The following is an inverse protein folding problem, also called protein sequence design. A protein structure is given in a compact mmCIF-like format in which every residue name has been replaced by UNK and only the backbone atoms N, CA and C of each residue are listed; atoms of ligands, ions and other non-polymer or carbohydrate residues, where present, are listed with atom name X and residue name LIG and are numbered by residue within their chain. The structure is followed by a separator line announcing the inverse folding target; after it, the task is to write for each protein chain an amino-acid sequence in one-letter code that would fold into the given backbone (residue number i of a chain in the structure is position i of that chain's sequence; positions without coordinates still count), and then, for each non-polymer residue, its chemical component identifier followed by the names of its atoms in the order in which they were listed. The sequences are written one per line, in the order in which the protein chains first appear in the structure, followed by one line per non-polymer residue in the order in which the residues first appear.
data_IF_702485189088
#
_entry.id   IF_702485189088
#
_cell.length_a   1.000
_cell.length_b   1.000
_cell.length_c   1.000
_cell.angle_alpha   90.00
_cell.angle_beta   90.00
_cell.angle_gamma   90.00
#
_symmetry.space_group_name_H-M   'P 1'
#
loop_
_entity.id
_entity.type
_entity.pdbx_description
1 polymer ?
#
# COMPACT_ATOMS: atom_id res chain seq x y z
N UNK A 1 -2.60 -4.11 4.70
CA UNK A 1 -2.19 -5.12 6.54
C UNK A 1 -3.67 -6.20 6.58
N UNK A 2 -4.80 -5.81 6.31
CA UNK A 2 -6.23 -6.66 6.44
C UNK A 2 -6.37 -7.24 5.31
N UNK A 3 -5.59 -7.27 4.43
CA UNK A 3 -5.89 -8.22 2.94
C UNK A 3 -4.75 -9.48 3.40
N UNK A 4 -3.96 -9.20 3.48
CA UNK A 4 -2.47 -10.50 4.15
C UNK A 4 -3.49 -11.46 5.12
N UNK A 5 -4.18 -11.30 6.04
CA UNK A 5 -4.88 -11.70 6.65
C UNK A 5 -5.77 -12.79 6.11
N UNK A 6 -6.63 -12.00 5.11
CA UNK A 6 -7.77 -12.98 5.21
C UNK A 6 -7.35 -13.83 3.71
N UNK A 7 -6.57 -13.99 3.40
CA UNK A 7 -5.87 -14.87 2.23
C UNK A 7 -5.03 -16.11 3.08
N UNK A 8 -4.55 -15.71 4.02
CA UNK A 8 -3.92 -16.35 5.47
C UNK A 8 -5.11 -17.78 5.49
N UNK A 9 -6.65 -17.47 5.59
CA UNK A 9 -7.33 -17.94 5.85
C UNK A 9 -7.88 -19.53 4.69
N UNK A 10 -7.33 -19.02 3.61
CA UNK A 10 -7.72 -19.70 2.51
C UNK A 10 -6.96 -20.67 1.68
N UNK A 11 -5.60 -20.71 2.86
CA UNK A 11 -4.38 -22.09 2.25
C UNK A 11 -5.44 -23.74 2.71
N UNK A 12 -4.84 -24.45 1.72
CA UNK A 12 -5.53 -25.60 1.55
C UNK A 12 -5.10 -26.29 3.13
N UNK A 13 -5.58 -27.00 3.55
CA UNK A 13 -5.03 -27.33 4.89
C UNK A 13 -3.69 -28.36 4.53
N UNK A 14 -2.47 -28.33 4.76
CA UNK A 14 -1.58 -28.99 4.53
C UNK A 14 -2.02 -30.50 4.21
N UNK A 15 -1.24 -31.09 3.48
CA UNK A 15 -1.61 -32.69 3.07
C UNK A 15 -1.32 -33.59 4.34
N UNK A 16 -0.13 -32.80 4.80
CA UNK A 16 0.56 -33.20 6.40
C UNK A 16 -1.08 -33.55 7.12
N UNK A 17 -1.54 -32.37 7.55
CA UNK A 17 -2.76 -32.27 8.62
C UNK A 17 -3.77 -33.36 8.10
N UNK A 18 -4.28 -33.36 6.45
CA UNK A 18 -5.21 -34.33 5.94
C UNK A 18 -4.98 -35.53 6.35
N UNK A 19 -2.94 -35.96 6.38
CA UNK A 19 -2.65 -37.32 6.51
C UNK A 19 -2.85 -37.54 8.37
N UNK A 20 -2.82 -36.66 8.80
CA UNK A 20 -2.50 -36.97 10.29
C UNK A 20 -4.16 -37.09 10.70
N UNK A 21 -4.89 -36.91 10.03
CA UNK A 21 -6.46 -36.78 10.31
C UNK A 21 -6.96 -38.05 10.20
N UNK A 22 -6.47 -38.31 8.82
CA UNK A 22 -6.26 -40.10 8.30
C UNK A 22 -6.10 -40.87 8.57
N UNK A 23 -4.97 -40.45 9.27
CA UNK A 23 -4.01 -42.06 10.41
C UNK A 23 -4.69 -41.91 11.57
N UNK A 24 -5.42 -40.49 12.22
CA UNK A 24 -6.37 -40.65 13.67
C UNK A 24 -7.43 -41.59 13.20
N UNK A 25 -7.76 -41.70 12.35
CA UNK A 25 -9.45 -41.88 11.92
C UNK A 25 -9.13 -43.50 11.61
N UNK A 26 -7.90 -43.88 11.38
CA UNK A 26 -7.67 -45.15 10.36
C UNK A 26 -6.74 -46.19 11.91
N UNK A 27 -6.62 -45.27 12.81
CA UNK A 27 -6.24 -46.00 14.15
C UNK A 27 -7.31 -46.42 15.26
N UNK A 28 -8.28 -45.37 15.35
CA UNK A 28 -9.61 -45.33 15.80
C UNK A 28 -10.19 -47.25 15.98
N UNK A 29 -10.59 -47.83 14.44
CA UNK A 29 -10.91 -49.13 14.58
C UNK A 29 -10.30 -50.17 14.80
N UNK A 30 -8.76 -49.98 14.36
CA UNK A 30 -7.35 -50.53 14.69
C UNK A 30 -7.26 -50.77 16.67
N UNK A 31 -7.82 -49.83 17.11
CA UNK A 31 -7.44 -50.35 18.64
C UNK A 31 -8.93 -50.41 19.02
N UNK A 32 -10.04 -50.76 17.99
CA UNK A 32 -11.44 -51.20 18.93
C UNK A 32 -11.17 -53.11 18.50
N UNK A 33 -10.05 -53.58 17.16
CA UNK A 33 -9.88 -54.72 17.05
C UNK A 33 -8.45 -55.54 18.13
N UNK A 34 -7.81 -54.57 18.94
CA UNK A 34 -7.16 -55.38 19.76
C UNK A 34 -7.52 -55.10 21.08
N UNK A 35 -8.15 -54.52 21.38
CA UNK A 35 -9.16 -54.80 22.54
C UNK A 35 -10.04 -55.95 22.87
N UNK A 36 -10.39 -56.33 21.88
CA UNK A 36 -11.03 -58.41 21.89
C UNK A 36 -9.73 -59.21 22.22
N UNK A 37 -8.76 -58.83 22.29
CA UNK A 37 -7.56 -59.69 22.07
C UNK A 37 -6.85 -59.86 23.75
N UNK A 38 -6.98 -58.97 24.73
CA UNK A 38 -6.62 -58.38 25.17
C UNK A 38 -7.20 -58.44 26.81
N UNK A 39 -8.39 -59.61 26.94
CA UNK A 39 -9.30 -59.93 27.97
C UNK A 39 -8.24 -60.64 29.22
N UNK A 40 -7.13 -61.35 28.95
CA UNK A 40 -6.86 -62.01 29.98
C UNK A 40 -5.43 -61.86 30.75
N UNK A 41 -4.90 -60.39 30.89
CA UNK A 41 -3.95 -59.80 31.22
C UNK A 41 -3.74 -59.13 32.63
N UNK A 42 -3.08 -59.33 33.78
CA UNK A 42 -2.59 -58.99 34.75
C UNK A 42 -1.69 -57.08 34.31
N UNK A 43 -2.20 -56.15 34.55
CA UNK A 43 -2.17 -54.40 34.29
C UNK A 43 -1.08 -54.18 35.04
N UNK A 44 0.52 -53.30 34.88
CA UNK A 44 0.89 -52.40 35.63
C UNK A 44 0.17 -51.16 35.10
N UNK A 45 1.05 -50.21 36.21
CA UNK A 45 0.62 -48.78 35.90
C UNK A 45 0.19 -47.88 34.59
N UNK A 46 0.86 -48.08 33.52
CA UNK A 46 0.84 -47.41 32.32
C UNK A 46 -0.41 -48.23 31.84
N UNK A 47 -0.76 -49.31 32.08
CA UNK A 47 -1.63 -50.80 31.44
C UNK A 47 -2.97 -50.20 31.68
N UNK A 48 -3.38 -49.38 33.32
CA UNK A 48 -4.33 -49.08 33.46
C UNK A 48 -5.28 -47.65 32.52
N UNK A 49 -4.12 -47.03 32.18
CA UNK A 49 -4.81 -46.25 31.18
C UNK A 49 -5.41 -46.69 29.83
N UNK A 50 -4.57 -47.60 29.58
CA UNK A 50 -5.49 -48.32 28.57
C UNK A 50 -6.42 -49.12 28.37
N UNK A 51 -6.60 -50.00 30.22
CA UNK A 51 -7.67 -50.43 30.27
C UNK A 51 -9.06 -49.55 30.44
N UNK A 52 -9.07 -48.42 31.37
CA UNK A 52 -10.00 -47.64 31.19
C UNK A 52 -10.57 -46.72 29.41
N UNK A 53 -9.75 -46.88 29.04
CA UNK A 53 -9.63 -46.41 27.33
C UNK A 53 -10.36 -47.36 26.65
N UNK A 54 -10.14 -48.68 27.03
CA UNK A 54 -10.86 -49.83 26.21
C UNK A 54 -11.99 -50.24 27.05
N UNK A 55 -12.24 -50.18 27.76
CA UNK A 55 -13.29 -50.47 28.71
C UNK A 55 -14.55 -48.99 28.09
N UNK A 56 -13.87 -47.37 27.96
CA UNK A 56 -14.94 -46.25 27.50
C UNK A 56 -15.08 -46.76 26.08
N UNK A 57 -14.47 -47.15 25.10
CA UNK A 57 -14.59 -47.73 23.70
C UNK A 57 -15.90 -49.08 23.49
N UNK A 58 -15.85 -49.89 24.46
CA UNK A 58 -16.43 -51.17 24.56
C UNK A 58 -18.08 -50.64 24.89
N UNK A 59 -17.50 -49.71 26.24
CA UNK A 59 -19.56 -48.93 26.55
C UNK A 59 -20.20 -48.10 25.86
N UNK A 60 -19.19 -47.18 24.65
CA UNK A 60 -19.61 -46.52 23.96
C UNK A 60 -20.16 -47.46 22.71
N UNK A 61 -19.78 -48.70 22.46
CA UNK A 61 -20.33 -49.75 20.75
C UNK A 61 -21.42 -49.78 21.58
N UNK A 62 -21.80 -49.93 22.38
CA UNK A 62 -23.39 -50.39 23.07
C UNK A 62 -24.34 -48.67 23.20
N UNK A 63 -23.93 -47.74 22.61
CA UNK A 63 -24.73 -46.57 23.10
C UNK A 63 -26.06 -46.97 21.01
N UNK A 64 -27.07 -46.50 21.48
CA UNK A 64 -27.86 -45.91 20.19
C UNK A 64 -26.49 -44.92 19.41
N UNK A 65 -26.86 -44.97 18.37
CA UNK A 65 -26.28 -44.45 16.78
C UNK A 65 -26.49 -43.09 16.93
N UNK A 66 -27.40 -42.65 17.18
CA UNK A 66 -27.36 -40.83 17.43
C UNK A 66 -26.63 -40.51 19.03
N UNK A 67 -26.35 -41.38 19.76
CA UNK A 67 -25.61 -41.52 21.21
C UNK A 67 -23.91 -41.08 20.76
N UNK A 68 -23.64 -42.28 19.94
CA UNK A 68 -22.02 -42.38 19.47
C UNK A 68 -22.30 -41.42 18.71
N UNK A 69 -22.86 -40.64 17.44
CA UNK A 69 -22.46 -39.57 16.42
C UNK A 69 -22.19 -38.29 17.61
N UNK A 70 -23.37 -37.86 18.37
CA UNK A 70 -23.00 -36.68 19.54
C UNK A 70 -21.67 -36.81 20.34
N UNK A 71 -21.51 -38.07 20.67
CA UNK A 71 -20.32 -38.00 21.72
C UNK A 71 -19.29 -38.01 21.29
N UNK A 72 -18.75 -38.29 19.43
CA UNK A 72 -17.98 -38.60 18.49
C UNK A 72 -17.93 -36.83 18.45
N UNK A 73 -19.15 -36.26 17.85
CA UNK A 73 -18.55 -34.57 17.89
C UNK A 73 -18.03 -33.90 18.77
N UNK A 74 -18.91 -33.88 19.98
CA UNK A 74 -18.11 -33.74 21.11
C UNK A 74 -16.89 -33.93 21.54
N UNK A 75 -16.17 -34.89 21.37
CA UNK A 75 -14.59 -35.45 21.21
C UNK A 75 -13.94 -34.64 20.40
N UNK A 76 -14.46 -34.80 18.90
CA UNK A 76 -13.31 -33.91 17.55
C UNK A 76 -13.62 -32.07 17.99
N UNK A 77 -14.31 -31.98 18.61
CA UNK A 77 -14.95 -30.43 18.96
C UNK A 77 -14.14 -29.95 20.51
N UNK A 78 -13.94 -30.59 21.15
CA UNK A 78 -12.64 -30.66 22.39
C UNK A 78 -11.01 -30.95 21.87
N UNK A 79 -10.88 -31.59 21.04
CA UNK A 79 -9.83 -32.21 20.17
C UNK A 79 -9.59 -31.08 19.45
N UNK A 80 -10.72 -30.34 18.81
CA UNK A 80 -9.91 -28.89 18.22
C UNK A 80 -9.85 -27.94 19.02
N UNK A 81 -10.49 -27.61 19.92
CA UNK A 81 -9.78 -26.45 20.80
C UNK A 81 -8.79 -26.88 21.64
N UNK A 82 -8.14 -27.37 22.04
CA UNK A 82 -7.14 -27.86 22.93
C UNK A 82 -6.32 -27.90 21.36
N UNK A 83 -5.98 -28.22 20.66
CA UNK A 83 -5.36 -28.13 19.35
C UNK A 83 -5.40 -26.67 18.68
N UNK A 84 -6.15 -25.73 18.61
CA UNK A 84 -6.35 -24.19 18.85
C UNK A 84 -5.96 -23.63 19.95
N UNK A 85 -6.13 -23.93 20.88
CA UNK A 85 -5.57 -23.41 21.89
C UNK A 85 -4.22 -23.24 22.00
N UNK A 86 -3.24 -24.51 21.58
CA UNK A 86 -1.68 -25.25 22.43
C UNK A 86 -1.11 -24.05 20.47
N UNK A 87 -1.90 -24.20 19.74
CA UNK A 87 -1.08 -23.04 18.25
C UNK A 87 -1.38 -21.70 19.35
N UNK A 88 -2.26 -21.01 19.77
CA UNK A 88 -2.47 -20.22 19.99
C UNK A 88 -1.24 -19.27 21.25
N UNK A 89 -0.85 -20.44 22.05
CA UNK A 89 0.04 -20.43 23.10
C UNK A 89 1.47 -20.24 22.52
N UNK A 90 1.54 -21.19 21.29
CA UNK A 90 2.88 -21.60 20.21
C UNK A 90 2.91 -20.43 19.41
N UNK A 91 2.15 -19.47 18.81
CA UNK A 91 2.30 -18.24 18.28
C UNK A 91 2.60 -17.44 19.22
N UNK A 92 1.61 -17.05 20.24
CA UNK A 92 1.93 -15.81 21.24
C UNK A 92 3.63 -16.06 21.77
N UNK A 93 3.77 -17.38 22.29
CA UNK A 93 5.40 -17.54 22.78
C UNK A 93 6.51 -17.32 21.38
N UNK A 94 6.26 -17.53 20.18
CA UNK A 94 6.97 -17.28 19.03
C UNK A 94 7.12 -15.51 18.66
N UNK A 95 5.69 -14.94 18.75
CA UNK A 95 5.75 -13.39 18.91
C UNK A 95 6.23 -12.84 19.90
N UNK A 96 6.08 -13.28 21.53
CA UNK A 96 6.44 -12.56 22.20
C UNK A 96 8.39 -12.67 22.41
N UNK A 97 8.65 -13.68 21.84
CA UNK A 97 10.00 -13.77 21.57
C UNK A 97 10.57 -12.70 20.38
N UNK A 98 10.08 -12.99 19.08
CA UNK A 98 10.37 -11.81 18.10
C UNK A 98 10.28 -10.44 18.78
N UNK A 99 8.98 -9.93 19.53
CA UNK A 99 9.29 -8.67 19.73
C UNK A 99 10.15 -8.25 20.94
N UNK A 100 10.85 -9.04 21.52
CA UNK A 100 11.81 -8.63 22.66
C UNK A 100 13.50 -8.69 22.20
N UNK A 101 13.35 -9.60 20.89
CA UNK A 101 14.56 -9.24 20.11
C UNK A 101 14.12 -8.16 18.90
N UNK A 102 13.39 -7.66 18.71
CA UNK A 102 13.16 -6.20 17.93
C UNK A 102 13.64 -4.84 19.06
N UNK A 103 13.00 -5.29 20.23
CA UNK A 103 13.17 -4.15 21.36
C UNK A 103 14.55 -4.00 21.40
N UNK A 104 15.30 -5.71 21.88
CA UNK A 104 16.61 -5.60 21.93
C UNK A 104 17.97 -4.79 20.78
N UNK A 105 16.93 -4.74 19.40
CA UNK A 105 17.77 -4.10 18.44
C UNK A 105 17.42 -2.89 18.04
N UNK A 106 16.41 -2.46 18.55
CA UNK A 106 15.88 -0.97 18.55
C UNK A 106 16.54 -0.45 19.56
N UNK A 107 16.73 -0.29 20.84
CA UNK A 107 17.54 -0.26 21.65
C UNK A 107 18.83 -0.11 21.64
N UNK A 108 19.63 -0.90 20.79
CA UNK A 108 21.24 -0.85 20.70
C UNK A 108 21.31 -0.11 19.11
N UNK A 109 20.01 0.31 18.37
CA UNK A 109 20.86 0.74 16.86
C UNK A 109 20.02 1.63 16.68
N UNK A 110 18.42 1.56 17.45
CA UNK A 110 17.77 2.96 16.68
C UNK A 110 18.22 4.49 16.71
N UNK A 111 18.46 4.74 17.66
CA UNK A 111 19.56 6.00 18.51
C UNK A 111 20.32 6.59 17.45
N UNK A 112 20.90 5.57 16.63
CA UNK A 112 22.42 5.58 15.96
C UNK A 112 21.92 5.61 14.39
N UNK A 113 21.17 4.75 14.31
CA UNK A 113 20.65 4.83 13.10
C UNK A 113 20.02 6.47 12.15
N UNK A 114 19.07 6.64 13.27
CA UNK A 114 18.33 7.98 13.67
C UNK A 114 19.55 8.91 13.03
N UNK A 115 20.61 9.09 13.63
CA UNK A 115 21.56 10.32 13.80
C UNK A 115 21.97 9.94 12.28
N UNK A 116 22.38 8.56 11.94
CA UNK A 116 23.28 8.33 10.52
C UNK A 116 22.11 9.14 9.53
N UNK A 117 20.90 8.54 9.90
CA UNK A 117 19.85 8.73 8.42
C UNK A 117 19.52 10.56 7.92
N UNK A 118 19.34 11.11 9.50
CA UNK A 118 19.32 12.39 8.87
C UNK A 118 20.64 13.31 9.09
N UNK A 119 21.91 12.48 8.69
CA UNK A 119 23.00 13.55 8.47
C UNK A 119 23.16 13.91 7.09
N UNK A 120 24.05 14.89 6.97
CA UNK A 120 23.98 15.89 5.38
C UNK A 120 25.31 15.09 5.38
N UNK A 121 26.35 14.50 6.17
CA UNK A 121 27.51 14.13 5.86
C UNK A 121 27.04 12.24 5.17
N UNK A 122 27.90 11.92 3.99
CA UNK A 122 27.78 10.61 3.48
C UNK A 122 28.68 9.36 3.97
N UNK A 123 28.06 8.61 5.10
CA UNK A 123 29.01 8.07 5.31
C UNK A 123 29.45 6.81 4.48
N UNK A 124 30.74 6.43 4.95
CA UNK A 124 31.13 5.13 4.25
C UNK A 124 30.87 3.89 4.86
N UNK A 125 30.85 2.79 4.20
CA UNK A 125 30.33 1.37 5.38
C UNK A 125 31.61 1.40 6.44
N UNK A 126 32.85 1.69 6.14
CA UNK A 126 33.74 1.63 7.49
C UNK A 126 33.18 2.63 8.50
N UNK A 127 32.76 3.71 8.49
CA UNK A 127 32.42 4.95 9.52
C UNK A 127 30.89 4.22 10.20
N UNK A 128 29.89 3.39 9.15
CA UNK A 128 28.72 2.60 9.65
C UNK A 128 29.02 1.96 10.50
N UNK A 129 29.84 0.53 9.90
CA UNK A 129 30.70 -0.15 11.03
C UNK A 129 31.06 0.38 12.13
N UNK A 130 31.82 1.62 12.32
CA UNK A 130 32.68 1.86 13.81
C UNK A 130 31.26 2.03 14.62
N UNK A 131 30.57 3.17 14.03
CA UNK A 131 29.15 4.11 14.76
C UNK A 131 28.35 2.78 14.91
N UNK A 132 27.85 1.87 14.41
CA UNK A 132 27.27 1.04 15.02
C UNK A 132 27.78 -0.21 15.56
N UNK A 133 28.99 -0.51 15.77
CA UNK A 133 29.73 -1.12 16.50
C UNK A 133 28.66 -2.62 15.75
N UNK A 134 28.38 -2.88 14.68
CA UNK A 134 28.18 -3.77 14.03
C UNK A 134 28.74 -5.26 14.13
N UNK A 135 28.73 -6.06 14.76
CA UNK A 135 29.76 -7.21 14.57
C UNK A 135 28.51 -8.37 13.73
N UNK A 136 28.76 -9.17 12.42
CA UNK A 136 27.67 -10.06 11.65
C UNK A 136 27.89 -11.21 12.91
N UNK A 137 26.34 -11.05 13.12
CA UNK A 137 26.08 -12.08 14.39
C UNK A 137 25.69 -13.22 13.29
N UNK A 138 25.77 -13.23 11.89
CA UNK A 138 24.84 -14.12 10.99
C UNK A 138 23.55 -14.59 11.14
N UNK A 139 22.67 -13.38 11.47
CA UNK A 139 21.27 -13.56 11.37
C UNK A 139 20.76 -14.08 10.19
N UNK A 140 20.30 -15.11 10.34
CA UNK A 140 19.08 -15.45 9.61
C UNK A 140 17.75 -15.49 9.30
N UNK A 141 17.22 -15.50 8.10
CA UNK A 141 15.68 -16.01 8.20
C UNK A 141 14.91 -14.28 9.14
N UNK A 142 14.18 -15.28 9.63
CA UNK A 142 13.47 -13.85 10.36
C UNK A 142 13.71 -12.80 10.80
N UNK A 143 14.86 -13.03 11.78
CA UNK A 143 15.56 -12.11 12.07
C UNK A 143 15.94 -10.78 11.43
N UNK A 144 16.35 -11.26 10.00
CA UNK A 144 16.93 -10.19 9.40
C UNK A 144 15.79 -9.30 8.85
N UNK A 145 14.31 -9.64 8.70
CA UNK A 145 13.20 -9.11 8.65
C UNK A 145 13.38 -8.23 9.70
N UNK A 146 13.08 -8.73 10.68
CA UNK A 146 13.12 -7.33 11.83
C UNK A 146 14.58 -6.12 11.83
N UNK A 147 15.17 -6.74 11.09
CA UNK A 147 16.16 -5.67 10.73
C UNK A 147 16.17 -4.45 9.79
N UNK A 148 15.26 -5.13 8.60
CA UNK A 148 14.73 -4.72 7.68
C UNK A 148 13.90 -3.66 8.05
N UNK A 149 12.45 -3.59 9.18
CA UNK A 149 11.52 -3.37 9.59
C UNK A 149 11.85 -2.56 10.58
N UNK A 150 13.32 -2.57 11.26
CA UNK A 150 14.04 -1.10 12.16
C UNK A 150 14.49 -0.18 11.34
N UNK A 151 15.15 -0.88 10.07
CA UNK A 151 15.69 0.49 9.35
C UNK A 151 14.45 1.23 8.32
N UNK A 152 13.37 0.84 8.26
CA UNK A 152 12.53 1.05 7.56
C UNK A 152 11.71 2.25 8.54
N UNK A 153 11.59 1.63 9.71
CA UNK A 153 11.19 2.58 11.05
C UNK A 153 11.49 3.48 11.31
N UNK A 154 13.18 3.64 11.06
CA UNK A 154 13.84 4.72 11.45
C UNK A 154 13.70 5.36 10.29
N UNK A 155 13.73 5.21 8.54
CA UNK A 155 13.66 6.05 7.83
C UNK A 155 12.76 6.77 7.83
N UNK A 156 11.61 6.28 8.03
CA UNK A 156 9.84 6.74 8.43
C UNK A 156 10.02 7.73 9.36
N UNK A 157 10.47 7.81 10.50
CA UNK A 157 10.53 8.75 11.67
C UNK A 157 11.58 10.22 11.30
N UNK A 158 12.55 9.80 9.85
CA UNK A 158 13.52 11.26 9.56
C UNK A 158 12.49 11.39 8.31
N UNK A 159 11.22 11.64 8.28
CA UNK A 159 10.42 11.85 7.06
C UNK A 159 11.25 11.67 6.03
N UNK A 160 11.35 13.50 5.01
CA UNK A 160 11.40 13.43 3.47
C UNK A 160 13.10 13.93 3.78
N UNK A 161 13.66 14.12 4.85
CA UNK A 161 15.04 14.88 5.11
C UNK A 161 15.74 13.94 5.18
N UNK A 162 15.94 12.40 5.01
CA UNK A 162 16.69 11.45 5.56
C UNK A 162 17.78 11.27 4.08
N UNK A 163 19.18 11.12 3.99
CA UNK A 163 20.09 11.21 3.09
C UNK A 163 19.92 9.03 3.02
N UNK A 164 19.97 9.47 1.69
CA UNK A 164 19.46 8.47 0.68
C UNK A 164 21.21 7.61 0.64
N UNK A 165 22.17 8.03 0.29
CA UNK A 165 23.68 7.53 0.28
C UNK A 165 23.80 7.08 1.95
N UNK A 166 23.73 7.48 2.88
CA UNK A 166 24.00 6.61 3.96
C UNK A 166 22.74 5.57 4.28
N UNK A 167 21.12 5.77 3.93
CA UNK A 167 20.45 4.60 4.05
C UNK A 167 20.66 3.03 3.11
N UNK A 168 21.66 3.31 2.19
CA UNK A 168 22.37 2.10 1.33
C UNK A 168 23.55 1.96 1.71
N UNK A 169 24.50 2.58 2.49
CA UNK A 169 25.45 2.31 3.50
C UNK A 169 25.24 1.68 4.48
N UNK A 170 24.18 1.69 5.21
CA UNK A 170 24.09 0.65 6.38
C UNK A 170 22.90 -0.57 5.67
N UNK A 171 22.15 -0.88 4.94
CA UNK A 171 21.64 -1.54 4.34
C UNK A 171 22.87 -2.39 3.84
N UNK A 172 23.37 -2.23 2.81
CA UNK A 172 24.98 -2.62 2.76
C UNK A 172 25.96 -3.58 3.93
N UNK A 173 26.12 -2.66 4.78
CA UNK A 173 26.66 -2.76 6.51
C UNK A 173 26.05 -4.00 7.18
N UNK A 174 24.50 -4.03 6.86
CA UNK A 174 23.18 -4.87 7.63
C UNK A 174 23.24 -6.20 6.59
N UNK A 175 24.21 -6.26 5.40
CA UNK A 175 23.94 -7.38 4.77
C UNK A 175 22.49 -7.79 4.26
N UNK A 176 21.89 -6.55 3.86
CA UNK A 176 20.08 -6.75 3.70
C UNK A 176 20.28 -7.65 2.22
N UNK A 177 21.01 -6.60 1.31
CA UNK A 177 21.20 -6.77 -0.27
C UNK A 177 20.86 -8.73 -0.58
N UNK A 178 21.80 -9.54 -0.18
CA UNK A 178 22.05 -10.85 -0.02
C UNK A 178 20.91 -11.26 0.70
N UNK A 179 20.36 -11.16 1.56
CA UNK A 179 19.42 -11.67 2.34
C UNK A 179 18.16 -11.21 1.10
N UNK A 180 17.44 -10.13 1.25
CA UNK A 180 16.24 -9.67 -0.01
C UNK A 180 16.59 -10.58 -1.40
N UNK A 181 17.71 -10.86 -1.85
CA UNK A 181 17.82 -11.34 -3.02
C UNK A 181 17.74 -12.82 -3.04
N UNK A 182 18.12 -13.87 -2.20
CA UNK A 182 17.95 -14.90 -1.50
C UNK A 182 16.93 -15.24 -1.39
N UNK A 183 16.01 -14.25 -1.00
CA UNK A 183 14.39 -14.62 -0.55
C UNK A 183 13.60 -14.45 -1.53
N UNK A 184 13.95 -12.93 -2.20
CA UNK A 184 12.97 -13.16 -3.42
C UNK A 184 13.09 -14.19 -4.60
N UNK A 185 14.45 -15.01 -4.79
CA UNK A 185 14.67 -16.08 -5.38
C UNK A 185 14.15 -17.72 -5.08
N UNK A 186 14.43 -17.82 -3.50
CA UNK A 186 14.06 -19.09 -3.01
C UNK A 186 13.07 -18.89 -1.88
N UNK A 187 12.18 -17.85 -1.85
CA UNK A 187 11.62 -17.39 -0.45
C UNK A 187 10.35 -17.58 -0.19
N UNK A 188 9.04 -18.50 0.51
CA UNK A 188 7.77 -18.73 0.36
C UNK A 188 7.04 -17.54 -0.14
N UNK A 189 6.14 -17.67 -0.50
CA UNK A 189 4.73 -16.47 -0.79
C UNK A 189 5.25 -15.26 -0.30
N UNK A 190 5.34 -15.34 1.23
CA UNK A 190 4.79 -14.25 2.01
C UNK A 190 6.17 -13.76 1.92
N UNK A 191 7.49 -14.37 2.06
CA UNK A 191 8.97 -14.10 1.70
C UNK A 191 9.05 -13.22 0.86
N UNK A 192 8.70 -13.55 -0.33
CA UNK A 192 8.84 -12.91 -1.30
C UNK A 192 8.39 -11.28 -1.58
N UNK A 193 6.96 -11.51 -0.61
CA UNK A 193 6.07 -9.40 -0.79
C UNK A 193 6.40 -9.11 0.58
N UNK A 194 7.46 -9.27 0.98
CA UNK A 194 7.98 -8.81 2.44
C UNK A 194 9.37 -8.27 2.27
N UNK A 195 9.90 -9.23 1.14
CA UNK A 195 11.26 -8.95 0.59
C UNK A 195 11.20 -7.59 -0.44
N UNK A 196 10.15 -7.63 -1.37
CA UNK A 196 9.73 -6.55 -2.16
C UNK A 196 9.38 -5.33 -1.32
N UNK A 197 8.46 -5.49 -0.83
CA UNK A 197 8.22 -4.52 0.38
C UNK A 197 9.16 -3.45 1.17
N UNK A 198 10.15 -4.53 1.79
CA UNK A 198 11.79 -3.99 2.04
C UNK A 198 12.48 -3.07 0.81
N UNK A 199 12.53 -3.73 -0.21
CA UNK A 199 13.40 -3.39 -1.30
C UNK A 199 12.80 -1.98 -1.65
N UNK A 200 11.70 -1.93 -1.56
CA UNK A 200 10.84 -0.74 -2.31
C UNK A 200 11.03 0.52 -1.33
N UNK A 201 10.64 0.11 0.43
CA UNK A 201 10.93 1.24 1.41
C UNK A 201 12.39 2.03 1.70
N UNK A 202 13.34 0.65 1.71
CA UNK A 202 14.87 0.85 1.64
C UNK A 202 15.53 1.47 0.31
N UNK A 203 14.98 1.02 -0.59
CA UNK A 203 15.58 1.80 -2.12
C UNK A 203 16.75 0.69 -2.84
N UNK A 204 16.50 -0.46 -1.64
CA UNK A 204 17.21 -1.49 -2.25
C UNK A 204 17.37 -2.37 -4.10
N UNK A 205 18.89 -1.73 -4.48
CA UNK A 205 18.35 -2.33 -6.29
C UNK A 205 18.39 -3.70 -5.95
N UNK A 206 18.09 -4.58 -7.00
CA UNK A 206 17.65 -6.22 -6.98
C UNK A 206 17.71 -6.66 -8.41
N UNK A 207 18.66 -7.60 -8.78
CA UNK A 207 18.79 -7.50 -10.02
C UNK A 207 17.47 -7.51 -10.99
N UNK A 208 17.47 -6.92 -12.09
CA UNK A 208 16.45 -7.26 -12.84
C UNK A 208 15.60 -8.50 -13.45
N UNK A 209 16.57 -9.33 -13.86
CA UNK A 209 16.48 -10.57 -14.18
C UNK A 209 15.07 -11.45 -12.60
N UNK A 210 15.50 -11.21 -11.45
CA UNK A 210 14.80 -11.84 -10.26
C UNK A 210 13.59 -10.77 -10.32
N UNK A 211 13.18 -9.72 -10.76
CA UNK A 211 11.92 -9.25 -10.72
C UNK A 211 11.01 -9.92 -12.39
N UNK A 212 11.53 -9.63 -13.48
CA UNK A 212 11.32 -10.18 -14.93
C UNK A 212 10.57 -11.93 -14.30
N UNK A 213 11.41 -12.62 -13.61
CA UNK A 213 10.89 -14.06 -13.19
C UNK A 213 9.89 -14.05 -12.74
N UNK A 214 9.98 -12.92 -11.71
CA UNK A 214 8.60 -12.67 -10.67
C UNK A 214 7.19 -12.59 -11.34
N UNK A 215 7.65 -12.07 -12.28
CA UNK A 215 5.97 -11.54 -12.89
C UNK A 215 6.09 -13.00 -13.54
N UNK A 216 6.11 -13.77 -13.61
CA UNK A 216 5.62 -14.91 -14.13
C UNK A 216 4.85 -15.94 -12.56
N UNK A 217 5.14 -15.61 -11.37
CA UNK A 217 4.35 -15.72 -10.30
C UNK A 217 3.04 -16.14 -10.38
N UNK A 218 2.44 -17.51 -9.90
CA UNK A 218 1.53 -17.57 -10.17
C UNK A 218 -0.03 -17.00 -8.91
N UNK A 219 0.71 -16.11 -8.16
CA UNK A 219 0.56 -14.97 -6.92
C UNK A 219 -0.02 -13.55 -8.15
N UNK A 220 -1.40 -13.28 -7.43
CA UNK A 220 -1.45 -11.51 -8.45
C UNK A 220 -0.37 -10.79 -7.80
N UNK A 221 -0.86 -10.99 -5.94
CA UNK A 221 0.15 -9.97 -5.59
C UNK A 221 0.81 -10.13 -5.43
N UNK A 222 1.88 -10.91 -5.55
CA UNK A 222 2.97 -10.88 -6.36
C UNK A 222 3.87 -10.42 -7.25
N UNK A 223 3.25 -10.50 -8.42
CA UNK A 223 3.38 -10.10 -9.95
C UNK A 223 3.10 -8.21 -9.92
N UNK A 224 1.66 -8.21 -9.38
CA UNK A 224 1.50 -6.31 -8.32
C UNK A 224 3.07 -5.55 -7.76
N UNK A 225 3.12 -6.43 -6.73
CA UNK A 225 4.33 -6.00 -6.04
C UNK A 225 5.75 -5.75 -7.18
N UNK A 226 5.77 -6.48 -7.58
CA UNK A 226 7.16 -6.79 -8.83
C UNK A 226 7.07 -5.51 -9.56
N UNK A 227 5.67 -5.41 -10.25
CA UNK A 227 5.56 -3.84 -11.06
C UNK A 227 5.44 -2.63 -10.80
N UNK A 228 5.07 -2.49 -9.23
CA UNK A 228 5.14 -1.56 -8.70
C UNK A 228 6.93 -1.01 -8.73
N UNK A 229 7.44 -1.99 -7.87
CA UNK A 229 9.06 -2.09 -7.84
C UNK A 229 10.08 -2.20 -9.29
N UNK A 230 9.36 -2.28 -10.21
CA UNK A 230 10.11 -1.65 -11.39
C UNK A 230 9.87 -0.58 -11.74
N UNK A 231 8.96 0.19 -11.73
CA UNK A 231 8.61 1.38 -11.99
C UNK A 231 9.82 2.56 -11.01
N UNK A 232 10.29 2.16 -9.75
CA UNK A 232 11.85 2.61 -9.20
C UNK A 232 12.22 1.89 -10.26
N UNK A 233 12.72 0.90 -10.15
CA UNK A 233 14.64 0.15 -10.38
C UNK A 233 15.04 0.12 -12.35
N UNK A 234 13.99 0.16 -13.07
CA UNK A 234 14.46 0.37 -14.12
C UNK A 234 14.78 1.48 -14.55
N UNK A 235 16.04 1.67 -15.28
CA UNK A 235 16.49 2.72 -15.97
C UNK A 235 15.44 3.69 -17.18
N UNK A 236 15.34 2.65 -18.08
CA UNK A 236 14.60 3.36 -19.49
C UNK A 236 13.12 3.40 -19.42
N UNK A 237 12.57 2.34 -19.08
CA UNK A 237 11.30 1.75 -19.02
C UNK A 237 10.06 1.70 -18.29
N UNK A 238 10.26 2.29 -16.98
CA UNK A 238 9.72 2.29 -15.64
C UNK A 238 7.96 2.13 -15.80
N UNK A 239 7.75 1.76 -17.04
CA UNK A 239 6.05 1.80 -16.99
C UNK A 239 5.97 0.25 -18.05
N UNK A 240 7.02 -0.58 -18.44
CA UNK A 240 6.74 -1.17 -19.58
C UNK A 240 5.88 -2.90 -18.79
N UNK A 241 5.91 -2.82 -18.04
CA UNK A 241 5.22 -3.96 -16.96
C UNK A 241 3.49 -3.73 -17.37
N UNK A 242 3.21 -2.36 -17.30
CA UNK A 242 1.99 -1.66 -17.05
C UNK A 242 1.07 -1.40 -18.32
N UNK A 243 2.04 -1.36 -19.26
CA UNK A 243 1.70 -1.09 -20.84
C UNK A 243 1.66 -2.37 -22.34
N UNK A 244 2.24 -3.58 -21.50
CA UNK A 244 1.91 -4.66 -22.35
C UNK A 244 0.35 -5.14 -22.17
N UNK A 245 0.12 -5.34 -23.16
CA UNK A 245 -1.89 -5.58 -23.35
C UNK A 245 -2.12 -6.98 -23.01
N UNK A 246 -0.97 -7.85 -22.58
CA UNK A 246 -1.27 -9.15 -22.01
C UNK A 246 -1.11 -9.14 -20.25
N UNK A 247 -0.88 -8.06 -19.71
CA UNK A 247 -1.07 -7.78 -18.48
C UNK A 247 -2.50 -8.24 -17.89
N UNK A 248 -3.00 -9.12 -17.10
CA UNK A 248 -3.45 -9.51 -15.89
C UNK A 248 -3.76 -8.73 -14.67
N UNK A 249 -3.78 -6.96 -15.06
CA UNK A 249 -3.54 -6.52 -14.20
C UNK A 249 -4.77 -5.38 -13.89
N UNK A 250 -5.38 -4.81 -13.21
CA UNK A 250 -6.60 -4.27 -12.91
C UNK A 250 -5.89 -3.03 -11.98
N UNK A 251 -5.48 -1.49 -12.34
CA UNK A 251 -5.08 -0.43 -12.11
C UNK A 251 -6.35 -0.25 -11.13
N UNK A 252 -5.83 0.14 -9.50
CA UNK A 252 -6.60 0.84 -8.69
C UNK A 252 -6.34 2.10 -8.11
N UNK A 253 -7.45 3.16 -8.09
CA UNK A 253 -7.25 4.38 -7.10
C UNK A 253 -6.06 4.25 -6.49
N UNK A 254 -5.80 3.39 -5.32
CA UNK A 254 -4.54 3.28 -4.51
C UNK A 254 -3.45 2.71 -4.99
N UNK A 255 -3.22 2.64 -6.35
CA UNK A 255 -2.58 2.19 -7.21
C UNK A 255 -1.33 3.44 -7.48
N UNK A 256 -2.38 4.71 -7.39
CA UNK A 256 -1.79 6.12 -8.16
C UNK A 256 -0.88 6.40 -7.12
N UNK A 257 -1.14 6.70 -5.76
CA UNK A 257 -0.21 6.20 -4.85
C UNK A 257 1.23 5.88 -4.29
N UNK A 258 0.80 4.55 -4.66
CA UNK A 258 2.75 3.43 -4.81
C UNK A 258 3.24 3.90 -5.94
N UNK A 259 2.15 4.37 -7.02
CA UNK A 259 3.40 5.11 -8.30
C UNK A 259 3.68 6.31 -8.27
N UNK A 260 3.06 7.10 -7.65
CA UNK A 260 3.50 8.65 -6.95
C UNK A 260 4.91 8.32 -6.17
N UNK A 261 4.65 7.52 -5.30
CA UNK A 261 5.63 7.23 -4.33
C UNK A 261 6.65 6.51 -5.08
N UNK A 262 7.23 5.84 -6.09
CA UNK A 262 8.11 5.48 -6.74
C UNK A 262 8.46 6.22 -8.14
N UNK A 263 8.27 7.38 -8.14
CA UNK A 263 8.51 8.37 -8.97
C UNK A 263 9.44 9.00 -8.48
N UNK A 264 8.82 9.31 -7.02
CA UNK A 264 9.42 10.24 -5.96
C UNK A 264 10.93 9.58 -5.25
N UNK A 265 11.27 8.14 -5.15
CA UNK A 265 12.19 7.72 -5.01
C UNK A 265 12.93 7.21 -5.97
N UNK A 266 12.76 7.67 -7.17
CA UNK A 266 13.03 7.40 -8.36
C UNK A 266 14.56 8.60 -8.16
N UNK A 267 13.58 9.56 -7.79
CA UNK A 267 14.24 11.24 -7.89
C UNK A 267 14.84 11.13 -6.91
N UNK A 268 14.32 10.64 -5.25
CA UNK A 268 15.52 10.63 -4.47
C UNK A 268 16.97 10.08 -4.36
N UNK A 269 16.40 8.85 -5.13
CA UNK A 269 17.61 8.55 -5.10
C UNK A 269 18.62 8.57 -6.94
N UNK A 270 18.84 9.80 -7.04
CA UNK A 270 18.66 10.02 -8.14
C UNK A 270 18.87 9.73 -9.78
N UNK A 271 17.83 8.78 -9.91
CA UNK A 271 17.65 7.85 -11.04
C UNK A 271 16.48 8.81 -11.53
N UNK A 272 16.90 9.26 -12.65
CA UNK A 272 15.89 10.21 -14.05
C UNK A 272 14.55 9.11 -14.10
N UNK A 273 13.62 10.55 -14.19
CA UNK A 273 12.22 9.76 -14.04
C UNK A 273 12.00 10.62 -16.25
N UNK A 274 11.84 9.39 -16.77
CA UNK A 274 11.60 9.44 -18.29
C UNK A 274 10.33 10.51 -18.29
N UNK A 275 10.42 11.37 -19.53
CA UNK A 275 9.10 11.97 -20.12
C UNK A 275 8.26 10.96 -20.08
N UNK A 276 6.96 11.12 -19.42
CA UNK A 276 5.68 10.22 -18.63
C UNK A 276 4.53 10.67 -19.83
N UNK A 277 5.09 11.57 -21.33
CA UNK A 277 4.13 12.10 -22.22
C UNK A 277 3.68 10.65 -23.39
N UNK A 278 4.91 9.82 -23.93
CA UNK A 278 4.67 8.76 -24.53
C UNK A 278 4.00 7.82 -24.18
N UNK A 279 4.09 7.73 -22.31
CA UNK A 279 3.68 6.54 -21.86
C UNK A 279 2.00 7.00 -21.41
N UNK A 280 1.70 7.72 -21.46
CA UNK A 280 0.39 8.28 -21.16
C UNK A 280 0.00 8.17 -22.76
N UNK A 281 0.45 8.14 -23.98
CA UNK A 281 -0.47 8.46 -25.28
C UNK A 281 -0.75 6.93 -25.26
N UNK A 282 0.08 5.59 -24.96
CA UNK A 282 0.27 4.37 -25.31
C UNK A 282 -0.46 3.58 -24.49
N UNK A 283 -0.73 4.29 -23.22
CA UNK A 283 -1.32 3.12 -21.92
C UNK A 283 -3.12 2.86 -22.39
N UNK A 284 -3.25 1.59 -21.98
CA UNK A 284 -4.00 1.10 -22.21
C UNK A 284 -5.54 0.90 -21.45
N UNK A 285 -4.80 1.50 -19.98
CA UNK A 285 -5.34 1.34 -19.08
C UNK A 285 -6.19 2.75 -18.49
N UNK A 286 -7.34 2.98 -18.54
CA UNK A 286 -8.07 4.63 -17.76
C UNK A 286 -8.09 5.28 -17.06
N UNK A 287 -7.61 4.40 -16.01
CA UNK A 287 -6.95 4.55 -14.72
C UNK A 287 -5.88 5.07 -14.55
N UNK A 288 -4.75 4.16 -15.02
CA UNK A 288 -3.43 4.49 -14.95
C UNK A 288 -2.97 5.76 -15.70
N UNK A 289 -3.64 5.57 -16.93
CA UNK A 289 -3.53 6.78 -17.78
C UNK A 289 -3.86 7.82 -17.14
N UNK A 290 -4.99 7.99 -16.30
CA UNK A 290 -5.55 8.91 -15.22
C UNK A 290 -4.26 9.54 -14.48
N UNK A 291 -3.93 8.84 -13.72
CA UNK A 291 -2.78 9.02 -12.61
C UNK A 291 -1.76 9.65 -13.25
N UNK A 292 -1.24 8.44 -14.46
CA UNK A 292 0.22 9.44 -15.51
C UNK A 292 0.04 10.72 -15.41
N UNK A 293 -1.01 11.30 -15.95
CA UNK A 293 -1.38 12.75 -16.69
C UNK A 293 -1.34 13.65 -15.16
N UNK A 294 -1.47 12.87 -14.45
CA UNK A 294 -1.37 13.99 -13.08
C UNK A 294 0.30 13.95 -12.58
N UNK A 295 0.68 12.83 -12.88
CA UNK A 295 2.27 12.48 -12.33
C UNK A 295 2.99 13.56 -13.11
N UNK A 296 2.91 13.78 -14.79
CA UNK A 296 3.34 14.83 -15.64
C UNK A 296 3.30 16.02 -14.97
N UNK A 297 2.19 16.96 -14.11
CA UNK A 297 2.83 18.04 -13.24
C UNK A 297 3.47 17.87 -12.07
N UNK A 298 3.91 16.84 -11.45
CA UNK A 298 5.30 16.82 -10.61
C UNK A 298 6.62 16.64 -10.98
N UNK A 299 6.68 16.03 -12.35
CA UNK A 299 7.97 15.48 -13.08
C UNK A 299 8.21 16.10 -14.67
N UNK A 300 7.15 15.85 -15.02
CA UNK A 300 7.34 16.56 -16.46
C UNK A 300 7.61 18.05 -16.83
N UNK A 301 8.29 18.42 -17.57
CA UNK A 301 8.87 19.59 -18.30
C UNK A 301 7.53 20.83 -18.76
N UNK A 302 8.09 21.70 -19.04
CA UNK A 302 7.03 22.81 -19.38
C UNK A 302 6.18 22.72 -20.79
N UNK A 303 6.81 21.81 -21.66
CA UNK A 303 6.30 21.20 -22.83
C UNK A 303 5.47 19.71 -22.39
N UNK A 304 6.01 19.44 -21.53
CA UNK A 304 5.59 17.93 -21.32
C UNK A 304 4.01 18.14 -20.79
N UNK A 305 4.02 19.03 -19.54
CA UNK A 305 2.23 20.03 -19.05
C UNK A 305 1.42 20.18 -20.52
N UNK A 306 2.30 20.84 -21.20
CA UNK A 306 1.36 21.61 -22.15
C UNK A 306 0.86 20.62 -23.31
N UNK A 307 1.60 19.66 -23.38
CA UNK A 307 0.90 18.35 -23.92
C UNK A 307 -0.20 17.99 -23.63
N UNK A 308 -0.55 17.72 -21.89
CA UNK A 308 -1.76 17.60 -21.16
C UNK A 308 -2.84 18.56 -21.35
N UNK A 309 -2.49 19.52 -22.12
CA UNK A 309 -3.84 20.45 -21.89
C UNK A 309 -4.82 20.15 -23.17
N UNK A 310 -4.38 18.91 -23.69
CA UNK A 310 -5.64 18.52 -24.80
C UNK A 310 -6.40 17.95 -24.27
N UNK A 311 -6.23 17.06 -22.91
CA UNK A 311 -7.19 16.28 -22.26
C UNK A 311 -8.25 17.20 -22.02
N UNK A 312 -8.02 18.35 -21.80
CA UNK A 312 -9.13 19.08 -21.07
C UNK A 312 -11.03 18.96 -21.45
N UNK A 313 -10.50 18.95 -22.79
CA UNK A 313 -11.76 18.26 -24.01
C UNK A 313 -11.99 16.95 -24.01
N UNK A 314 -11.17 16.11 -23.51
CA UNK A 314 -11.28 14.59 -23.71
C UNK A 314 -12.63 13.80 -23.43
N UNK A 315 -13.38 13.34 -24.57
CA UNK A 315 -14.04 12.20 -23.96
C UNK A 315 -14.36 11.74 -22.55
N UNK A 316 -13.27 11.01 -22.25
CA UNK A 316 -13.37 10.22 -21.11
C UNK A 316 -13.23 11.61 -19.98
N UNK A 317 -14.00 11.05 -18.78
CA UNK A 317 -14.65 12.04 -17.98
C UNK A 317 -13.17 12.16 -17.14
N UNK A 318 -12.41 10.72 -16.72
CA UNK A 318 -10.85 10.75 -15.74
C UNK A 318 -10.08 11.23 -16.46
N UNK A 319 -9.97 11.18 -17.64
CA UNK A 319 -8.52 12.39 -18.52
C UNK A 319 -9.09 13.65 -18.56
N UNK A 320 -10.30 13.80 -18.81
CA UNK A 320 -10.55 15.45 -18.17
C UNK A 320 -10.12 15.92 -16.92
N UNK A 321 -10.69 15.46 -15.63
CA UNK A 321 -10.40 15.56 -14.72
C UNK A 321 -8.79 15.52 -14.48
N UNK A 322 -8.06 14.16 -14.70
CA UNK A 322 -6.74 14.42 -14.54
C UNK A 322 -6.04 15.61 -14.83
N UNK A 323 -6.62 16.06 -16.14
CA UNK A 323 -5.91 16.93 -16.77
C UNK A 323 -6.24 18.77 -16.17
N UNK A 324 -7.14 18.67 -15.79
CA UNK A 324 -8.21 19.74 -15.08
C UNK A 324 -6.76 19.65 -13.73
N UNK A 325 -6.80 18.67 -13.36
CA UNK A 325 -5.77 18.79 -11.57
C UNK A 325 -4.29 18.76 -12.08
N UNK A 326 -3.80 18.65 -13.20
CA UNK A 326 -2.52 18.42 -13.69
C UNK A 326 -2.13 19.75 -14.03
N UNK A 327 -3.25 21.01 -14.48
CA UNK A 327 -2.41 22.16 -15.34
C UNK A 327 -2.77 22.70 -13.59
N UNK A 328 -3.66 22.52 -12.60
CA UNK A 328 -3.73 23.06 -10.84
C UNK A 328 -2.40 22.80 -10.26
N UNK A 329 -1.97 21.70 -10.00
CA UNK A 329 -0.34 21.57 -9.51
C UNK A 329 0.41 21.91 -9.95
N UNK A 330 0.68 21.81 -11.37
CA UNK A 330 1.37 22.85 -11.60
C UNK A 330 1.52 23.93 -12.02
N UNK A 331 0.25 24.75 -11.75
CA UNK A 331 0.28 26.38 -11.88
C UNK A 331 0.28 26.75 -12.92
N UNK A 332 -0.05 26.13 -13.83
CA UNK A 332 0.44 26.38 -15.77
C UNK A 332 -0.78 27.24 -16.27
N UNK A 333 -0.35 28.78 -15.92
CA UNK A 333 -1.27 29.80 -16.30
C UNK A 333 -1.27 29.79 -17.90
N UNK A 334 -0.53 29.33 -18.81
CA UNK A 334 -1.17 29.16 -20.27
C UNK A 334 -2.52 28.22 -20.70
N UNK A 335 -2.76 27.42 -19.51
CA UNK A 335 -3.73 26.47 -19.57
C UNK A 335 -5.12 27.52 -18.98
N UNK A 336 -5.16 28.36 -18.48
CA UNK A 336 -6.41 29.20 -17.91
C UNK A 336 -7.72 29.37 -18.52
N UNK A 337 -7.13 29.88 -19.71
CA UNK A 337 -8.26 30.15 -20.92
C UNK A 337 -8.63 28.90 -21.98
N UNK A 338 -7.77 28.08 -21.70
CA UNK A 338 -8.70 26.58 -22.26
C UNK A 338 -9.84 26.20 -21.29
N UNK A 339 -8.92 26.20 -19.74
CA UNK A 339 -10.15 26.15 -18.76
C UNK A 339 -11.34 26.77 -18.89
N UNK A 340 -11.27 27.94 -18.98
CA UNK A 340 -12.40 28.79 -18.98
C UNK A 340 -13.36 28.22 -19.90
N UNK A 341 -12.50 28.41 -21.53
CA UNK A 341 -13.41 27.73 -22.80
C UNK A 341 -13.79 26.56 -22.29
N UNK A 342 -13.91 25.72 -22.12
CA UNK A 342 -13.92 24.24 -21.67
C UNK A 342 -15.08 24.05 -20.91
N UNK A 343 -15.37 25.41 -19.42
CA UNK A 343 -15.90 25.28 -18.34
C UNK A 343 -17.50 24.68 -18.45
N UNK A 344 -17.93 25.92 -19.44
CA UNK A 344 -19.86 25.30 -19.71
C UNK A 344 -20.06 24.13 -20.43
N UNK A 345 -18.97 23.41 -20.86
CA UNK A 345 -19.45 22.28 -21.56
C UNK A 345 -18.97 20.97 -20.66
N UNK A 346 -18.76 21.29 -19.19
CA UNK A 346 -18.04 20.41 -17.92
C UNK A 346 -19.59 19.97 -17.18
N UNK A 347 -19.63 18.75 -16.69
CA UNK A 347 -20.69 18.41 -15.82
C UNK A 347 -19.71 19.17 -14.28
N UNK A 348 -21.15 19.05 -13.38
CA UNK A 348 -21.26 19.93 -12.35
C UNK A 348 -19.64 19.64 -11.35
N UNK A 349 -19.54 18.47 -11.01
CA UNK A 349 -18.17 18.08 -10.51
C UNK A 349 -16.82 18.75 -10.93
N UNK A 350 -17.16 18.65 -12.29
CA UNK A 350 -15.86 19.10 -13.36
C UNK A 350 -15.65 20.80 -13.26
N UNK A 351 -17.00 21.39 -13.27
CA UNK A 351 -17.24 23.08 -12.68
C UNK A 351 -16.27 23.42 -11.90
N UNK A 352 -16.85 22.57 -10.77
CA UNK A 352 -16.11 23.01 -9.47
C UNK A 352 -14.44 22.82 -9.82
N UNK A 353 -14.22 21.57 -9.91
CA UNK A 353 -12.69 21.06 -9.80
C UNK A 353 -12.15 22.65 -10.74
N UNK A 354 -12.13 22.65 -11.92
CA UNK A 354 -12.15 23.93 -13.05
C UNK A 354 -11.91 25.13 -12.24
N UNK A 355 -12.87 25.55 -11.33
CA UNK A 355 -12.55 27.21 -10.66
C UNK A 355 -11.59 26.87 -9.67
N UNK A 356 -11.50 25.85 -8.87
CA UNK A 356 -10.41 25.83 -7.88
C UNK A 356 -9.14 25.56 -8.63
N UNK A 357 -9.20 24.77 -9.43
CA UNK A 357 -8.39 24.64 -10.15
C UNK A 357 -7.17 26.46 -11.05
N UNK A 358 -8.55 26.96 -11.63
CA UNK A 358 -8.18 28.47 -11.89
C UNK A 358 -7.96 29.42 -10.69
N UNK A 359 -8.02 29.18 -9.97
CA UNK A 359 -7.94 29.41 -8.36
C UNK A 359 -6.54 29.53 -7.78
N UNK A 360 -6.29 28.04 -8.04
CA UNK A 360 -4.45 27.50 -7.98
C UNK A 360 -3.52 28.01 -8.50
N UNK A 361 -3.91 28.52 -9.83
CA UNK A 361 -2.83 28.69 -11.13
C UNK A 361 -2.90 30.58 -10.47
N UNK A 362 -3.61 31.35 -10.26
CA UNK A 362 -3.93 32.57 -10.16
C UNK A 362 -3.00 33.10 -10.84
N UNK A 363 -3.50 33.31 -12.31
CA UNK A 363 -2.73 34.26 -13.09
C UNK A 363 -3.33 35.93 -12.95
N UNK A 364 -4.03 36.20 -11.90
CA UNK A 364 -4.64 37.42 -12.18
C UNK A 364 -5.72 38.02 -13.15
N UNK A 365 -5.85 36.93 -14.38
CA UNK A 365 -7.18 37.56 -15.15
C UNK A 365 -8.39 36.47 -15.13
N UNK A 366 -8.70 35.84 -14.53
CA UNK A 366 -9.69 35.01 -14.71
C UNK A 366 -10.47 35.73 -13.87
N UNK A 367 -10.93 37.01 -13.31
CA UNK A 367 -11.74 37.81 -13.05
C UNK A 367 -13.25 37.77 -13.80
N UNK A 368 -13.17 38.21 -14.73
CA UNK A 368 -13.86 38.45 -15.96
C UNK A 368 -14.44 37.03 -15.74
N UNK A 369 -13.93 35.71 -16.28
CA UNK A 369 -14.22 34.33 -15.72
C UNK A 369 -15.83 34.15 -14.64
N UNK A 370 -15.13 34.52 -13.42
CA UNK A 370 -15.80 34.37 -12.47
C UNK A 370 -17.28 35.28 -12.34
N UNK A 371 -16.91 36.29 -12.60
CA UNK A 371 -18.34 37.37 -12.61
C UNK A 371 -19.38 36.32 -13.38
N UNK A 372 -18.88 35.93 -15.20
CA UNK A 372 -19.44 35.54 -15.92
C UNK A 372 -20.10 34.32 -15.38
N UNK A 373 -19.20 33.93 -15.05
CA UNK A 373 -19.50 32.17 -14.42
C UNK A 373 -20.72 32.71 -13.24
N UNK A 374 -20.52 32.71 -12.46
CA UNK A 374 -21.75 33.44 -11.39
C UNK A 374 -23.09 33.56 -11.83
N UNK A 375 -23.41 34.81 -13.09
CA UNK A 375 -24.27 35.39 -13.66
C UNK A 375 -24.85 33.89 -14.37
N UNK A 376 -24.54 33.18 -14.94
CA UNK A 376 -24.72 32.00 -15.48
C UNK A 376 -25.48 31.35 -14.87
N UNK A 377 -24.55 31.38 -13.61
CA UNK A 377 -25.00 29.94 -12.83
C UNK A 377 -26.03 29.74 -12.01
N UNK A 378 -26.99 28.84 -11.93
CA UNK A 378 -28.31 28.40 -11.58
C UNK A 378 -27.61 27.45 -10.05
N UNK A 379 -27.28 26.51 -10.20
CA UNK A 379 -26.93 25.79 -8.76
C UNK A 379 -26.17 26.32 -7.89
N UNK A 380 -26.73 26.24 -6.55
CA UNK A 380 -26.05 26.95 -5.17
C UNK A 380 -24.85 26.18 -5.33
N UNK A 381 -24.63 25.11 -5.55
CA UNK A 381 -23.28 24.97 -4.84
C UNK A 381 -21.74 25.29 -5.75
N UNK A 382 -22.36 25.35 -7.17
CA UNK A 382 -20.98 25.57 -7.88
C UNK A 382 -21.36 27.75 -7.69
N UNK A 383 -22.50 28.10 -7.53
CA UNK A 383 -22.57 29.62 -7.12
C UNK A 383 -21.40 29.67 -6.28
N UNK A 384 -21.62 28.92 -4.86
CA UNK A 384 -20.71 28.80 -3.68
C UNK A 384 -19.22 28.44 -4.12
N UNK A 385 -18.88 27.76 -5.04
CA UNK A 385 -17.13 27.67 -5.36
C UNK A 385 -16.52 29.18 -5.76
N UNK A 386 -17.93 29.44 -7.06
CA UNK A 386 -17.60 30.33 -7.89
C UNK A 386 -17.46 31.49 -6.56
N UNK A 387 -18.01 32.39 -5.81
CA UNK A 387 -18.22 33.09 -4.74
C UNK A 387 -16.45 32.76 -3.74
N UNK A 388 -16.43 31.53 -3.77
CA UNK A 388 -15.31 31.03 -2.95
C UNK A 388 -14.09 31.34 -3.33
N UNK A 389 -14.18 31.15 -5.00
CA UNK A 389 -12.92 31.06 -5.74
C UNK A 389 -12.45 32.74 -5.93
N UNK A 390 -13.75 33.86 -6.22
CA UNK A 390 -13.56 35.25 -6.23
C UNK A 390 -12.99 35.56 -5.08
N UNK A 391 -13.80 35.59 -3.95
CA UNK A 391 -12.71 36.19 -2.86
C UNK A 391 -11.42 35.20 -1.86
N UNK A 392 -10.81 34.58 -2.82
CA UNK A 392 -9.57 34.02 -2.30
C UNK A 392 -8.54 34.62 -3.41
N UNK A 393 -9.25 34.64 -5.34
CA UNK A 393 -8.04 35.07 -5.85
C UNK A 393 -6.92 36.06 -5.52
N UNK A 394 -7.78 37.32 -5.96
CA UNK A 394 -6.79 38.21 -5.60
C UNK A 394 -7.89 39.24 -4.70
N UNK A 395 -7.25 40.94 -4.35
CA UNK A 395 -7.88 42.35 -4.11
C UNK A 395 -8.98 42.58 -4.74
N UNK A 396 -9.05 42.89 -5.95
CA UNK A 396 -9.77 43.13 -6.95
C UNK A 396 -10.86 42.38 -7.05
N UNK A 397 -10.89 40.84 -6.58
CA UNK A 397 -11.75 39.94 -6.68
C UNK A 397 -12.71 39.74 -5.87
N UNK A 398 -11.62 40.88 -4.50
CA UNK A 398 -12.53 40.86 -3.31
C UNK A 398 -13.35 42.04 -3.21
N UNK A 399 -12.92 42.91 -4.18
CA UNK A 399 -13.61 44.30 -4.05
C UNK A 399 -15.05 43.85 -4.81
N UNK A 400 -14.92 43.32 -6.24
CA UNK A 400 -16.05 43.10 -6.94
C UNK A 400 -16.78 41.84 -6.26
N UNK A 401 -16.36 41.15 -5.48
CA UNK A 401 -17.31 39.96 -4.50
C UNK A 401 -17.65 41.20 -3.44
N UNK A 402 -17.83 41.75 -3.09
CA UNK A 402 -18.11 43.21 -1.78
C UNK A 402 -19.69 43.67 -2.87
N UNK A 403 -19.04 43.91 -4.21
CA UNK A 403 -20.29 44.49 -4.95
C UNK A 403 -21.20 43.85 -5.22
N UNK A 404 -20.50 42.31 -5.64
CA UNK A 404 -21.90 41.83 -5.89
C UNK A 404 -22.74 41.31 -4.65
N UNK A 405 -22.52 41.13 -3.14
CA UNK A 405 -22.98 40.97 -2.23
C UNK A 405 -23.81 42.19 -1.94
N UNK A 406 -23.75 43.26 -2.11
CA UNK A 406 -24.60 44.26 -2.34
C UNK A 406 -26.04 44.48 -3.54
N UNK A 407 -25.73 43.32 -3.81
CA UNK A 407 -26.52 43.54 -5.12
C UNK A 407 -27.81 42.44 -5.20
N UNK A 408 -26.99 41.17 -3.91
CA UNK A 408 -27.33 40.43 -4.17
C UNK A 408 -28.76 40.01 -3.99
N UNK A 409 -29.55 38.77 -3.78
CA UNK A 409 -31.00 38.27 -3.57
C UNK A 409 -30.80 37.88 -2.03
N UNK A 410 -31.61 37.45 -1.56
CA UNK A 410 -32.04 37.34 0.24
C UNK A 410 -31.37 35.54 0.00
N UNK A 411 -31.53 34.97 -0.91
CA UNK A 411 -31.19 33.32 -1.40
C UNK A 411 -29.18 33.50 -1.39
N UNK A 412 -28.77 34.24 -2.82
CA UNK A 412 -27.29 34.67 -2.74
C UNK A 412 -26.85 35.41 -1.50
N UNK A 413 -27.60 36.15 -1.06
CA UNK A 413 -26.79 36.45 0.50
C UNK A 413 -26.19 35.34 1.29
N UNK A 414 -26.86 34.55 1.45
CA UNK A 414 -26.34 33.23 2.81
C UNK A 414 -25.52 32.92 2.45
N UNK A 415 -25.56 32.75 0.66
CA UNK A 415 -23.57 31.82 0.21
C UNK A 415 -23.08 33.13 0.47
N UNK A 416 -22.84 34.32 0.78
CA UNK A 416 -21.87 35.66 0.75
C UNK A 416 -21.51 35.34 2.14
N UNK A 417 -22.61 34.94 2.59
CA UNK A 417 -22.29 34.79 4.64
C UNK A 417 -21.41 33.80 4.55
N UNK A 418 -21.84 32.65 4.08
CA UNK A 418 -21.00 31.18 4.25
C UNK A 418 -19.67 31.39 3.82
N UNK A 419 -19.58 31.96 2.90
CA UNK A 419 -17.88 32.16 1.63
C UNK A 419 -17.44 33.01 3.26
N UNK A 420 -17.86 33.70 3.71
CA UNK A 420 -16.82 34.86 5.00
C UNK A 420 -16.34 33.91 5.85
N UNK A 421 -17.41 33.20 6.45
CA UNK A 421 -17.59 31.87 7.04
C UNK A 421 -16.33 31.35 7.12
N UNK A 422 -16.03 31.08 5.81
CA UNK A 422 -14.51 30.12 5.64
C UNK A 422 -12.55 31.15 5.82
N UNK A 423 -12.36 30.81 7.15
CA UNK A 423 -11.31 31.64 7.76
C UNK A 423 -9.94 31.10 7.14
N UNK A 424 -9.90 30.01 5.98
CA UNK A 424 -8.74 29.85 5.62
C UNK A 424 -9.32 29.27 4.20
N UNK A 425 -8.16 29.89 3.56
CA UNK A 425 -7.57 29.80 1.83
C UNK A 425 -7.88 28.24 1.36
N UNK A 426 -8.52 27.90 1.07
CA UNK A 426 -8.98 26.51 0.93
C UNK A 426 -7.96 25.78 -0.44
N UNK A 427 -6.70 26.75 -0.76
CA UNK A 427 -6.04 26.19 -2.08
C UNK A 427 -4.46 26.66 -1.26
N UNK A 428 -3.98 26.71 -0.02
CA UNK A 428 -3.42 26.63 1.19
C UNK A 428 -3.12 24.70 1.37
N UNK A 429 -2.31 24.84 1.31
CA UNK A 429 -1.18 22.79 1.58
C UNK A 429 -0.34 22.93 3.01
#
# INVERSE_FOLDING_TARGET
MAEIETERQKQPMSKRFVLQLAVMLCTLPALATISTRMYNYEFTGAEYVGYYLLRWVYVFQGYPFVLQASVTVLMFSILMVAFLTVRIVLDKYKNSRREKFYRKLKRRYGAILLKIFADKHNYTDQEVLELTNYKDEGWKGWRMFFVGRLLVETKSEVYDVYNYRNVEAVVRVFGLYGFVENKLTFGSYPDRIMSLQLSQFLMIDVAESILVRLLSSTSHMVRKEVRMFYVWLSEYEPFRFFIDKNVDYEYRPWDSLEVHHMLRARKIGGKEIPSLVPIVHHCPDPQLKSCLIREVAYWGTYEDINKMRSYITADNTLYRSAAIQCMGIAKFAYAEQALEQAYSQQTEELKELTLYTILRIRSGKALPFYVGAYGESTVATTKFAILMCMYWYNEESRETFELLESSADENDLLLFKEVRAVLVDPMIE
#
